data_IF_334765218961
#
_entry.id   IF_334765218961
#
_cell.length_a   1.000
_cell.length_b   1.000
_cell.length_c   1.000
_cell.angle_alpha   90.00
_cell.angle_beta   90.00
_cell.angle_gamma   90.00
#
_symmetry.space_group_name_H-M   'P 1'
#
loop_
_entity.id
_entity.type
_entity.pdbx_description
1 polymer ?
#
# COMPACT_ATOMS: atom_id res chain seq x y z
N UNK A 1 6.47 -16.70 -22.68
CA UNK A 1 6.20 -15.54 -23.39
C UNK A 1 5.22 -15.28 -21.91
N UNK A 2 5.49 -15.03 -20.76
CA UNK A 2 4.71 -14.76 -19.84
C UNK A 2 3.73 -13.98 -19.56
N UNK A 3 2.38 -13.54 -19.02
CA UNK A 3 1.38 -12.48 -18.70
C UNK A 3 2.05 -11.41 -18.12
N UNK A 4 1.79 -10.21 -18.47
CA UNK A 4 2.55 -9.17 -18.32
C UNK A 4 1.35 -8.11 -17.86
N UNK A 5 1.69 -8.18 -16.00
CA UNK A 5 0.65 -7.55 -15.68
C UNK A 5 1.31 -5.67 -15.53
N UNK A 6 1.07 -5.46 -16.45
CA UNK A 6 1.30 -4.35 -16.45
C UNK A 6 0.27 -3.07 -15.69
N UNK A 7 0.86 -2.15 -14.98
CA UNK A 7 0.21 -1.39 -14.54
C UNK A 7 -1.45 -1.10 -14.04
N UNK A 8 -1.89 -1.29 -12.98
CA UNK A 8 -3.22 -0.61 -13.08
C UNK A 8 -4.24 -0.33 -11.93
N UNK A 9 -4.29 1.15 -12.37
CA UNK A 9 -5.04 2.27 -11.62
C UNK A 9 -6.47 2.15 -11.94
N UNK A 10 -6.91 1.06 -10.79
CA UNK A 10 -8.39 0.64 -10.56
C UNK A 10 -8.91 1.64 -10.28
N UNK A 11 -9.79 2.29 -10.99
CA UNK A 11 -10.86 2.92 -11.00
C UNK A 11 -12.22 2.49 -11.05
N UNK A 12 -12.70 1.97 -9.67
CA UNK A 12 -13.92 1.12 -9.98
C UNK A 12 -15.24 2.09 -9.38
N UNK A 13 -15.72 2.46 -10.63
CA UNK A 13 -17.02 3.16 -10.77
C UNK A 13 -18.07 2.10 -11.17
N UNK A 14 -18.84 1.47 -10.31
CA UNK A 14 -19.98 0.04 -10.59
C UNK A 14 -19.35 -0.99 -9.99
N UNK A 15 -19.72 -1.83 -10.57
CA UNK A 15 -19.22 -4.05 -10.07
C UNK A 15 -19.38 -3.99 -10.90
N UNK A 16 -17.63 -4.24 -10.89
CA UNK A 16 -17.12 -5.24 -12.24
C UNK A 16 -15.74 -6.30 -11.03
N UNK A 17 -16.02 -7.25 -11.96
CA UNK A 17 -14.63 -8.40 -11.85
C UNK A 17 -13.66 -7.91 -12.55
N UNK A 18 -12.56 -8.06 -11.38
CA UNK A 18 -10.94 -7.68 -12.04
C UNK A 18 -10.83 -9.59 -12.13
N UNK A 19 -11.26 -10.14 -12.80
CA UNK A 19 -10.68 -11.99 -13.45
C UNK A 19 -9.36 -11.98 -13.55
N UNK A 20 -8.84 -12.42 -12.43
CA UNK A 20 -7.36 -13.67 -12.80
C UNK A 20 -8.44 -14.23 -12.45
N UNK A 21 -8.20 -15.45 -13.84
CA UNK A 21 -9.08 -16.63 -14.16
C UNK A 21 -9.81 -17.33 -13.08
N UNK A 22 -11.45 -17.45 -13.33
CA UNK A 22 -12.25 -18.33 -12.74
C UNK A 22 -13.59 -17.44 -12.71
N UNK A 23 -14.59 -17.56 -13.08
CA UNK A 23 -16.07 -16.96 -13.22
C UNK A 23 -16.75 -16.58 -11.66
N UNK A 24 -17.60 -15.67 -11.18
CA UNK A 24 -18.54 -16.03 -10.01
C UNK A 24 -19.40 -14.39 -10.44
N UNK A 25 -20.78 -14.70 -10.58
CA UNK A 25 -21.53 -14.06 -10.57
C UNK A 25 -22.39 -13.31 -9.28
N UNK A 26 -23.18 -12.43 -9.76
CA UNK A 26 -24.60 -11.83 -8.81
C UNK A 26 -24.04 -10.95 -7.44
N UNK A 27 -25.01 -9.92 -7.66
CA UNK A 27 -24.40 -8.57 -6.50
C UNK A 27 -25.81 -8.03 -6.01
N UNK A 28 -26.09 -7.66 -4.89
CA UNK A 28 -27.07 -7.03 -3.87
C UNK A 28 -25.77 -6.04 -2.92
N UNK A 29 -26.92 -4.89 -3.00
CA UNK A 29 -26.27 -3.97 -2.23
C UNK A 29 -27.43 -3.98 -0.48
N UNK A 30 -26.55 -3.47 0.84
CA UNK A 30 -26.73 -2.56 1.05
C UNK A 30 -25.15 -2.24 2.59
N UNK A 31 -25.20 -0.90 3.45
CA UNK A 31 -24.56 -0.46 4.59
C UNK A 31 -23.53 -1.50 4.84
N UNK A 32 -22.37 -0.78 5.03
CA UNK A 32 -21.01 -1.68 6.10
C UNK A 32 -20.71 -3.12 5.74
N UNK A 33 -21.73 -4.12 5.56
CA UNK A 33 -21.69 -5.33 5.34
C UNK A 33 -21.91 -5.31 4.16
N UNK A 34 -22.36 -4.74 3.19
CA UNK A 34 -22.16 -5.13 1.91
C UNK A 34 -20.98 -5.59 1.23
N UNK A 35 -20.04 -6.23 1.71
CA UNK A 35 -18.31 -6.04 1.35
C UNK A 35 -18.09 -6.48 -0.36
N UNK A 36 -17.70 -5.89 -1.15
CA UNK A 36 -16.77 -6.58 -2.34
C UNK A 36 -16.01 -7.13 -1.53
N UNK A 37 -15.18 -8.12 -2.32
CA UNK A 37 -13.67 -8.76 -1.36
C UNK A 37 -12.83 -8.45 -2.83
N UNK A 38 -11.76 -7.91 -2.58
CA UNK A 38 -10.58 -8.59 -3.55
C UNK A 38 -9.92 -9.11 -2.47
N UNK A 39 -9.54 -10.76 -3.17
CA UNK A 39 -8.72 -11.38 -2.44
C UNK A 39 -7.82 -12.01 -3.50
N UNK A 40 -6.45 -11.84 -2.79
CA UNK A 40 -5.45 -11.80 -2.95
C UNK A 40 -4.33 -13.20 -2.76
N UNK A 41 -4.45 -13.87 -3.37
CA UNK A 41 -3.73 -15.47 -3.02
C UNK A 41 -2.85 -15.80 -3.69
N UNK A 42 -2.20 -14.90 -4.74
CA UNK A 42 -0.96 -15.55 -5.50
C UNK A 42 0.01 -14.44 -4.81
N UNK A 43 1.36 -14.58 -5.89
CA UNK A 43 1.96 -13.92 -5.24
C UNK A 43 1.85 -12.53 -7.06
N UNK A 44 1.54 -11.71 -6.44
CA UNK A 44 1.54 -10.12 -7.34
C UNK A 44 3.30 -9.86 -7.07
N UNK A 45 3.79 -9.37 -8.33
CA UNK A 45 5.52 -8.79 -8.60
C UNK A 45 5.11 -7.81 -9.54
N UNK A 46 6.14 -6.89 -9.43
CA UNK A 46 5.82 -5.14 -9.96
C UNK A 46 7.26 -5.80 -10.96
N UNK A 47 7.18 -4.74 -11.96
CA UNK A 47 8.24 -4.54 -13.20
C UNK A 47 9.68 -3.78 -12.18
N UNK A 48 10.89 -4.88 -12.18
CA UNK A 48 11.58 -4.44 -11.04
C UNK A 48 12.76 -3.51 -12.28
N UNK A 49 12.52 -3.29 -13.25
CA UNK A 49 13.21 -2.09 -14.34
C UNK A 49 12.40 -1.21 -14.34
N UNK A 50 13.45 0.04 -13.56
CA UNK A 50 12.65 1.56 -13.32
C UNK A 50 11.57 2.30 -14.95
N UNK A 51 13.00 2.00 -15.66
CA UNK A 51 12.73 2.00 -17.56
C UNK A 51 11.53 1.42 -17.85
N UNK A 52 11.10 0.46 -17.05
CA UNK A 52 9.62 0.13 -18.00
C UNK A 52 8.63 0.64 -17.16
N UNK A 53 8.83 1.71 -16.48
CA UNK A 53 7.55 1.84 -15.59
C UNK A 53 7.08 3.50 -16.13
N UNK A 54 5.48 3.55 -16.40
CA UNK A 54 5.03 4.74 -16.57
C UNK A 54 4.97 5.69 -15.94
N UNK A 55 5.93 6.78 -16.61
CA UNK A 55 6.34 7.91 -16.25
C UNK A 55 5.11 9.10 -15.60
N UNK A 56 3.85 8.85 -15.93
CA UNK A 56 2.52 9.40 -15.62
C UNK A 56 2.39 8.27 -14.18
N UNK A 57 2.36 7.43 -13.98
CA UNK A 57 2.19 6.68 -12.66
C UNK A 57 3.71 6.77 -11.92
N UNK A 58 4.38 7.22 -12.28
CA UNK A 58 6.09 6.73 -11.55
C UNK A 58 6.49 6.75 -10.11
N UNK A 59 5.14 7.29 -9.02
CA UNK A 59 5.12 6.76 -7.84
C UNK A 59 3.64 6.01 -7.56
N UNK A 60 3.75 4.90 -8.50
CA UNK A 60 2.42 4.33 -7.89
C UNK A 60 2.16 3.04 -8.80
N UNK A 61 2.22 1.98 -7.90
CA UNK A 61 1.61 0.46 -8.41
C UNK A 61 0.33 0.30 -8.52
N UNK A 62 -0.16 -0.53 -7.35
CA UNK A 62 -1.69 -0.51 -7.04
C UNK A 62 -2.23 0.16 -6.26
N UNK A 63 -3.06 1.05 -7.24
CA UNK A 63 -3.92 2.12 -6.80
C UNK A 63 -5.30 1.78 -7.07
N UNK A 64 -5.99 2.10 -5.52
CA UNK A 64 -6.95 1.73 -5.56
C UNK A 64 -7.83 3.29 -5.21
N UNK A 65 -9.00 3.71 -5.77
CA UNK A 65 -9.70 5.11 -5.19
C UNK A 65 -10.77 5.11 -5.33
N UNK A 66 -11.45 5.72 -4.69
CA UNK A 66 -13.23 5.83 -4.31
C UNK A 66 -14.17 4.82 -3.93
N UNK A 67 -13.36 4.18 -3.43
CA UNK A 67 -13.69 2.56 -2.71
C UNK A 67 -15.02 2.84 -1.90
N UNK A 68 -16.34 2.26 -1.67
CA UNK A 68 -17.00 2.47 -0.32
C UNK A 68 -16.83 1.05 -0.50
N UNK A 69 -16.93 0.49 0.81
CA UNK A 69 -17.25 -1.22 1.54
C UNK A 69 -16.54 -2.29 1.10
N UNK A 70 -15.33 -1.93 0.78
CA UNK A 70 -14.62 -2.75 0.38
C UNK A 70 -13.62 -3.90 1.40
N UNK A 71 -13.26 -4.88 1.14
CA UNK A 71 -12.62 -5.98 2.16
C UNK A 71 -11.30 -6.48 0.99
N UNK A 72 -10.24 -6.08 1.37
CA UNK A 72 -9.10 -6.43 0.67
C UNK A 72 -8.70 -7.91 1.54
N UNK A 73 -8.38 -8.77 1.01
CA UNK A 73 -7.98 -10.22 2.26
C UNK A 73 -7.39 -11.10 1.22
N UNK A 74 -6.84 -12.04 2.08
CA UNK A 74 -5.97 -13.15 1.60
C UNK A 74 -4.56 -13.62 2.10
N UNK A 75 -4.12 -14.42 1.74
CA UNK A 75 -2.71 -14.81 2.07
C UNK A 75 -1.43 -14.38 0.79
N UNK A 76 -2.04 -13.92 0.16
CA UNK A 76 -1.35 -13.44 -1.25
C UNK A 76 0.03 -12.68 -0.64
N UNK A 77 1.31 -12.72 -1.58
CA UNK A 77 1.83 -11.94 -1.77
C UNK A 77 1.37 -10.36 -2.48
N UNK A 78 2.69 -9.34 -1.74
CA UNK A 78 2.66 -7.95 -2.53
C UNK A 78 3.75 -7.75 -3.34
N UNK A 79 4.82 -8.19 -4.00
CA UNK A 79 6.20 -7.79 -4.14
C UNK A 79 6.46 -6.61 -5.07
N UNK A 80 7.14 -5.52 -4.19
CA UNK A 80 7.60 -4.69 -5.38
C UNK A 80 8.86 -4.72 -5.87
N UNK A 81 9.35 -5.62 -5.60
CA UNK A 81 10.93 -6.02 -6.61
C UNK A 81 11.64 -4.69 -6.45
N UNK A 82 11.96 -4.13 -5.28
CA UNK A 82 12.66 -3.01 -5.10
C UNK A 82 13.93 -2.86 -5.21
N UNK A 83 14.69 -3.63 -5.47
CA UNK A 83 16.34 -4.11 -5.41
C UNK A 83 17.00 -2.78 -6.49
N UNK A 84 16.70 -3.13 -7.61
CA UNK A 84 17.12 -2.10 -8.42
C UNK A 84 16.56 -0.38 -8.56
N UNK A 85 15.78 0.03 -7.87
CA UNK A 85 15.10 1.15 -6.92
C UNK A 85 15.93 1.68 -6.23
N UNK A 86 16.50 0.60 -5.28
CA UNK A 86 17.09 0.79 -4.07
C UNK A 86 18.84 1.29 -4.39
N UNK A 87 18.87 0.60 -5.06
CA UNK A 87 20.41 0.61 -6.01
C UNK A 87 20.74 2.10 -6.92
N UNK A 88 19.58 2.64 -7.77
CA UNK A 88 19.35 4.02 -8.35
C UNK A 88 19.15 5.23 -7.09
N UNK A 89 18.70 4.74 -6.01
CA UNK A 89 18.14 5.91 -4.96
C UNK A 89 19.61 6.66 -4.56
N UNK A 90 19.36 8.49 -4.89
CA UNK A 90 20.09 8.94 -4.33
C UNK A 90 20.64 8.82 -2.63
N UNK A 91 19.77 8.11 -2.07
CA UNK A 91 19.88 7.96 -0.83
C UNK A 91 20.87 6.84 -0.12
N UNK A 92 21.58 5.94 -1.38
CA UNK A 92 22.46 5.21 -1.61
C UNK A 92 23.87 5.85 -1.71
N UNK A 93 23.57 6.54 -3.08
CA UNK A 93 24.86 7.41 -3.71
C UNK A 93 23.95 8.79 -4.07
N UNK A 94 24.89 9.74 -3.47
CA UNK A 94 24.63 11.31 -3.39
C UNK A 94 24.47 11.75 -4.94
N UNK A 95 25.33 10.48 -5.72
CA UNK A 95 25.89 11.11 -7.22
C UNK A 95 24.30 10.79 -8.30
N UNK A 96 23.75 9.71 -7.54
CA UNK A 96 22.45 9.48 -8.67
C UNK A 96 21.48 10.57 -7.91
N UNK A 97 20.39 10.89 -9.12
CA UNK A 97 19.34 11.80 -9.35
C UNK A 97 18.77 11.44 -8.47
N UNK A 98 18.06 12.68 -7.58
CA UNK A 98 16.98 12.01 -6.29
C UNK A 98 15.61 12.16 -7.19
N UNK A 99 15.07 10.32 -7.28
CA UNK A 99 13.90 10.67 -8.15
C UNK A 99 12.98 9.71 -7.02
N UNK A 100 11.74 10.26 -6.83
CA UNK A 100 10.48 9.11 -6.43
C UNK A 100 10.71 7.60 -7.03
N UNK A 101 10.14 6.54 -6.25
CA UNK A 101 10.00 5.29 -6.80
C UNK A 101 8.44 5.13 -6.65
N UNK A 102 8.23 3.83 -6.80
CA UNK A 102 6.50 3.76 -6.58
C UNK A 102 6.29 3.15 -5.94
N UNK A 103 5.09 3.34 -4.58
CA UNK A 103 4.47 2.55 -3.88
C UNK A 103 3.60 1.39 -3.97
N UNK A 104 4.11 0.47 -2.98
CA UNK A 104 3.30 -1.07 -3.69
C UNK A 104 1.90 -1.35 -3.87
N UNK A 105 1.15 -0.33 -2.87
CA UNK A 105 -0.28 -0.42 -2.26
C UNK A 105 -0.58 1.08 -1.80
N UNK A 106 -1.57 1.61 -2.79
CA UNK A 106 -2.29 2.98 -2.37
C UNK A 106 -3.53 2.65 -1.96
N UNK A 107 -4.52 3.39 -1.13
CA UNK A 107 -6.05 3.46 -1.13
C UNK A 107 -5.79 4.51 -0.82
N UNK A 108 -6.40 5.23 -1.76
CA UNK A 108 -7.03 6.87 -1.68
C UNK A 108 -8.45 7.14 -1.60
N UNK A 109 -8.93 8.08 -0.91
CA UNK A 109 -10.15 9.23 -1.49
C UNK A 109 -11.26 8.29 -1.14
N UNK A 110 -11.22 7.27 -0.37
CA UNK A 110 -11.93 6.00 -0.12
C UNK A 110 -12.78 5.89 1.42
N UNK A 111 -13.50 5.15 1.53
CA UNK A 111 -14.41 4.69 2.92
C UNK A 111 -14.80 3.45 3.29
N UNK A 112 -14.74 3.06 4.47
CA UNK A 112 -15.53 1.86 5.00
C UNK A 112 -14.32 0.12 4.29
N UNK A 113 -13.07 1.08 4.36
CA UNK A 113 -12.12 -0.45 3.95
C UNK A 113 -11.72 -1.00 4.94
N UNK A 114 -11.75 -2.30 4.43
CA UNK A 114 -10.70 -3.61 5.61
C UNK A 114 -9.53 -4.11 4.76
N UNK A 115 -8.22 -3.87 5.35
CA UNK A 115 -7.85 -4.81 4.99
C UNK A 115 -7.00 -6.45 5.39
N UNK A 116 -6.67 -7.20 5.14
CA UNK A 116 -6.42 -8.62 6.06
C UNK A 116 -5.69 -9.48 5.60
N UNK A 117 -4.65 -9.79 6.33
CA UNK A 117 -3.94 -10.77 6.09
C UNK A 117 -2.34 -10.99 4.84
N UNK A 118 -2.44 -9.98 4.19
CA UNK A 118 -1.98 -9.30 3.50
C UNK A 118 -0.39 -9.35 3.64
N UNK A 119 0.61 -9.58 2.88
CA UNK A 119 2.34 -9.72 3.12
C UNK A 119 2.27 -8.13 1.85
N UNK A 120 3.06 -7.84 2.28
CA UNK A 120 3.65 -6.41 1.19
C UNK A 120 5.16 -6.84 1.17
N UNK A 121 5.98 -6.79 0.52
CA UNK A 121 7.64 -6.56 0.41
C UNK A 121 8.15 -6.02 -0.75
N UNK A 122 9.08 -5.67 -0.38
CA UNK A 122 10.07 -5.24 -1.17
C UNK A 122 9.75 -4.24 -2.12
N UNK A 123 9.46 -3.44 -1.23
CA UNK A 123 8.61 -2.17 -1.94
C UNK A 123 9.49 -1.23 -2.46
N UNK A 124 9.73 -0.77 -4.12
CA UNK A 124 10.15 0.05 -4.53
C UNK A 124 10.59 1.74 -3.35
N UNK A 125 9.60 1.89 -3.05
CA UNK A 125 9.56 2.90 -1.63
C UNK A 125 9.11 2.92 -0.83
N UNK A 126 7.28 3.01 -0.79
CA UNK A 126 6.34 2.82 0.33
C UNK A 126 5.57 1.47 0.31
N UNK A 127 5.47 0.56 1.17
CA UNK A 127 5.03 -0.22 1.10
C UNK A 127 3.19 0.02 0.82
N UNK A 128 2.65 0.55 1.87
CA UNK A 128 1.36 0.54 1.92
C UNK A 128 1.05 2.67 2.56
N UNK A 129 0.58 3.02 1.78
CA UNK A 129 -0.27 4.42 1.71
C UNK A 129 -1.95 4.40 1.61
N UNK A 130 -2.54 4.97 2.99
CA UNK A 130 -3.91 5.21 2.83
C UNK A 130 -3.82 6.70 3.11
N UNK A 131 -4.50 7.45 2.06
CA UNK A 131 -4.23 8.90 1.62
C UNK A 131 -6.05 8.66 1.15
N UNK A 132 -6.67 10.38 2.35
CA UNK A 132 -7.87 10.72 1.87
C UNK A 132 -8.99 10.15 2.16
N UNK A 133 -9.03 9.17 3.21
CA UNK A 133 -9.93 8.08 3.88
C UNK A 133 -10.25 8.39 4.90
N UNK A 134 -11.64 7.48 5.03
CA UNK A 134 -12.43 7.52 6.40
C UNK A 134 -12.92 5.94 6.47
N UNK A 135 -12.67 5.49 8.16
CA UNK A 135 -12.85 4.37 8.62
C UNK A 135 -12.00 3.10 7.72
N UNK A 136 -10.79 3.40 7.74
CA UNK A 136 -9.91 2.13 7.92
C UNK A 136 -9.63 1.29 8.28
N UNK A 137 -9.92 -0.24 7.95
CA UNK A 137 -9.30 -1.03 9.25
C UNK A 137 -8.43 -1.79 8.46
N UNK A 138 -6.71 -1.68 8.91
CA UNK A 138 -5.88 -2.87 8.59
C UNK A 138 -5.37 -3.44 9.62
N UNK A 139 -5.27 -5.24 9.10
CA UNK A 139 -5.32 -6.30 10.41
C UNK A 139 -4.57 -7.27 9.83
N UNK A 140 -3.42 -7.62 10.77
CA UNK A 140 -2.85 -9.08 10.55
C UNK A 140 -1.89 -9.04 9.18
N UNK A 141 -1.48 -7.83 8.58
CA UNK A 141 -0.43 -7.70 8.07
C UNK A 141 1.14 -8.35 8.18
N UNK A 142 1.77 -8.48 6.96
CA UNK A 142 3.36 -8.68 7.55
C UNK A 142 3.64 -7.28 6.08
N UNK A 143 4.46 -6.52 6.85
CA UNK A 143 5.38 -5.62 5.66
C UNK A 143 6.96 -5.90 5.84
N UNK A 144 7.69 -6.50 5.07
CA UNK A 144 9.22 -6.73 4.87
C UNK A 144 10.29 -6.27 3.66
N UNK A 145 10.88 -5.32 4.20
CA UNK A 145 11.88 -5.33 3.05
C UNK A 145 13.58 -5.24 3.89
N UNK A 146 14.49 -5.24 3.21
CA UNK A 146 16.22 -5.18 3.79
C UNK A 146 16.19 -3.98 5.03
N UNK A 147 16.54 -3.82 5.86
CA UNK A 147 16.76 -2.82 6.89
C UNK A 147 18.03 -2.25 6.26
N UNK A 148 18.06 -1.84 5.31
CA UNK A 148 19.00 -0.64 4.64
C UNK A 148 18.61 -0.02 3.40
N UNK A 149 17.31 -0.99 3.27
CA UNK A 149 16.42 0.00 2.02
C UNK A 149 16.32 1.44 1.68
N UNK A 150 16.38 2.35 1.11
CA UNK A 150 16.33 3.44 1.61
C UNK A 150 14.60 4.10 0.91
N UNK A 151 14.21 4.86 2.43
CA UNK A 151 12.58 5.43 2.41
C UNK A 151 11.95 4.15 2.16
N UNK A 152 11.91 3.16 2.43
CA UNK A 152 11.30 1.97 2.59
C UNK A 152 9.57 2.02 3.55
N UNK A 153 8.85 2.68 3.69
CA UNK A 153 8.18 3.26 4.61
C UNK A 153 6.97 2.34 4.98
N UNK A 154 6.70 1.81 6.08
CA UNK A 154 5.35 0.70 6.18
C UNK A 154 4.23 1.01 5.82
N UNK A 155 3.85 2.01 6.73
CA UNK A 155 2.53 2.51 6.72
C UNK A 155 2.27 3.49 6.56
N UNK A 156 1.71 4.75 5.34
CA UNK A 156 1.86 5.67 5.61
C UNK A 156 0.75 6.15 5.51
N UNK A 157 -0.07 7.22 6.49
CA UNK A 157 -1.15 7.49 6.32
C UNK A 157 -1.22 9.07 6.64
N UNK A 158 -2.05 10.02 5.78
CA UNK A 158 -2.02 10.99 5.40
C UNK A 158 -3.53 11.50 4.83
N UNK A 159 -4.22 12.85 5.38
CA UNK A 159 -5.37 13.39 5.33
C UNK A 159 -6.73 12.35 5.14
N UNK A 160 -6.07 11.58 6.41
CA UNK A 160 -7.35 10.08 6.76
C UNK A 160 -7.87 10.44 7.84
N UNK A 161 -9.23 9.79 8.53
CA UNK A 161 -9.55 10.04 9.71
C UNK A 161 -10.08 8.44 9.67
N UNK A 162 -10.31 7.99 11.64
CA UNK A 162 -10.72 6.33 12.40
C UNK A 162 -9.92 5.56 10.79
N UNK A 163 -8.66 5.63 11.19
CA UNK A 163 -8.04 4.61 10.58
C UNK A 163 -7.30 3.77 12.17
N UNK A 164 -7.66 2.28 11.94
CA UNK A 164 -6.87 1.29 12.89
C UNK A 164 -6.07 0.46 12.28
N UNK A 165 -5.06 0.17 12.66
CA UNK A 165 -3.90 -0.65 12.63
C UNK A 165 -4.06 -1.84 13.87
N UNK A 166 -4.18 -2.96 13.26
CA UNK A 166 -4.35 -3.96 14.38
C UNK A 166 -3.48 -5.04 14.11
N UNK A 167 -2.35 -6.24 15.03
CA UNK A 167 -1.24 -6.88 14.92
C UNK A 167 -0.89 -6.95 13.54
N UNK A 168 0.00 -5.91 13.17
CA UNK A 168 0.95 -5.64 12.31
C UNK A 168 2.38 -6.08 12.07
N UNK A 169 3.19 -6.67 11.83
CA UNK A 169 4.61 -6.80 11.88
C UNK A 169 5.48 -6.25 10.50
N UNK A 170 6.38 -5.33 10.70
CA UNK A 170 6.47 -4.07 9.82
C UNK A 170 8.33 -3.97 10.30
N UNK A 171 9.07 -4.82 8.86
CA UNK A 171 10.58 -4.83 9.03
C UNK A 171 10.99 -4.06 7.77
N UNK A 172 11.73 -3.00 8.06
CA UNK A 172 12.23 -1.95 6.85
C UNK A 172 13.04 -1.00 7.11
N UNK A 173 13.81 -0.46 6.09
CA UNK A 173 14.71 0.72 6.34
C UNK A 173 14.47 2.01 6.59
N UNK A 174 13.03 2.64 6.82
CA UNK A 174 12.71 3.55 7.38
C UNK A 174 11.85 3.73 8.41
N UNK A 175 10.64 4.49 8.98
CA UNK A 175 9.04 5.05 9.07
C UNK A 175 7.98 3.71 9.07
N UNK A 176 8.08 3.39 10.04
CA UNK A 176 7.34 1.64 10.21
C UNK A 176 5.78 2.15 10.18
N UNK A 177 5.54 3.31 10.73
CA UNK A 177 4.31 4.06 10.50
C UNK A 177 4.38 4.96 10.55
N UNK A 178 4.01 5.90 9.38
CA UNK A 178 4.08 7.74 9.86
C UNK A 178 2.62 8.12 9.65
N UNK A 179 2.31 8.64 10.53
CA UNK A 179 1.22 9.46 10.56
C UNK A 179 1.13 11.20 10.21
N UNK A 180 0.91 11.61 8.87
CA UNK A 180 1.15 13.10 8.70
C UNK A 180 -0.30 13.94 8.62
N UNK A 181 -0.08 15.47 8.07
CA UNK A 181 -1.19 16.53 8.04
C UNK A 181 -2.25 15.84 7.61
N UNK A 182 -3.05 16.42 8.46
CA UNK A 182 -5.10 16.35 8.42
C UNK A 182 -5.70 15.07 8.19
N UNK A 183 -4.28 13.97 9.20
CA UNK A 183 -4.91 12.63 9.63
C UNK A 183 -5.35 13.07 11.10
N UNK A 184 -6.75 12.04 11.17
CA UNK A 184 -6.90 12.07 12.68
C UNK A 184 -7.74 10.65 13.10
N UNK A 185 -7.85 10.50 14.65
CA UNK A 185 -8.25 9.60 15.18
C UNK A 185 -7.82 7.91 14.40
N UNK A 186 -6.53 7.94 14.87
CA UNK A 186 -5.98 7.12 14.49
C UNK A 186 -5.65 5.97 15.38
N UNK A 187 -5.76 4.83 15.44
CA UNK A 187 -5.39 3.70 16.60
C UNK A 187 -4.55 2.77 16.39
N UNK A 188 -3.89 2.32 17.42
CA UNK A 188 -2.66 1.43 17.27
C UNK A 188 -3.24 0.42 17.90
N UNK A 189 -2.44 -1.10 17.68
CA UNK A 189 -2.84 -2.26 18.61
C UNK A 189 -1.48 -3.03 18.10
N UNK A 190 -1.03 -3.79 19.29
CA UNK A 190 -0.05 -4.58 18.89
C UNK A 190 0.49 -4.34 17.38
N UNK A 191 1.55 -3.49 17.11
CA UNK A 191 2.49 -3.10 15.90
C UNK A 191 3.38 -3.47 16.36
N UNK A 192 4.14 -4.78 15.44
CA UNK A 192 5.98 -4.60 15.61
C UNK A 192 6.39 -4.27 14.47
N UNK A 193 7.39 -3.66 15.31
CA UNK A 193 8.22 -2.70 14.35
C UNK A 193 9.65 -2.43 14.34
N UNK A 194 10.56 -3.10 13.54
CA UNK A 194 11.94 -3.45 13.48
C UNK A 194 12.32 -4.08 12.21
N UNK A 195 13.56 -4.21 11.70
CA UNK A 195 14.14 -3.18 11.76
C UNK A 195 13.23 -1.67 11.15
N UNK A 196 13.93 -0.60 11.28
CA UNK A 196 13.62 0.84 10.94
C UNK A 196 13.09 1.86 11.61
N UNK A 197 12.84 2.84 11.43
CA UNK A 197 13.22 4.72 12.34
C UNK A 197 11.94 4.43 13.33
N UNK A 198 10.89 3.26 13.22
CA UNK A 198 9.59 3.37 14.49
C UNK A 198 8.62 4.24 14.34
N UNK A 199 8.09 4.34 14.85
CA UNK A 199 6.60 5.16 14.80
C UNK A 199 6.47 6.70 14.67
N UNK A 200 6.56 7.51 13.26
CA UNK A 200 6.55 8.88 13.31
C UNK A 200 5.04 10.10 12.86
N UNK A 201 5.71 10.90 14.05
CA UNK A 201 4.47 11.74 13.60
C UNK A 201 4.43 13.15 12.98
N UNK A 202 4.14 13.41 11.93
CA UNK A 202 4.72 14.38 11.10
C UNK A 202 3.78 15.73 11.01
N UNK A 203 3.32 16.38 11.76
CA UNK A 203 2.52 17.42 11.61
C UNK A 203 3.25 18.52 11.36
N UNK A 204 2.93 19.24 10.30
CA UNK A 204 3.74 20.71 9.49
C UNK A 204 2.27 21.51 10.31
N UNK A 205 2.44 22.69 11.08
CA UNK A 205 1.76 23.69 11.48
C UNK A 205 2.38 24.83 10.37
N UNK A 206 1.76 24.89 9.47
CA UNK A 206 1.87 26.10 8.93
C UNK A 206 0.30 27.26 9.98
N UNK A 207 1.13 27.62 10.83
CA UNK A 207 0.50 29.33 10.87
C UNK A 207 0.17 30.15 9.91
#
# INVERSE_FOLDING_TARGET
>A
MGPSLLYTKISLAGSWRVSLSGQCDKIQRPMCNSASRLTIQCRLMAPEEPKNWDPDLSRLWLGFSNLTGVNFQGSGVIDGSGSKWWAASCKRNRTNPCKGAPTALTIDSSSCIRVKGLTIQNSQQMHFVISHSDSVRVSNILISAPGDSPNTDGIHISASTNVTLLNCKIGKGDDCVSIVNASSSVKMKKIYCGPGHGIRLEFSTTA
#
